data_IF_803897764802
#
_entry.id   IF_803897764802
#
_cell.length_a   1.000
_cell.length_b   1.000
_cell.length_c   1.000
_cell.angle_alpha   90.00
_cell.angle_beta   90.00
_cell.angle_gamma   90.00
#
_symmetry.space_group_name_H-M   'P 1'
#
loop_
_entity.id
_entity.type
_entity.pdbx_description
1 polymer ?
#
# COMPACT_ATOMS: atom_id res chain seq x y z
N UNK A 1 3.41 -10.89 -11.55
CA UNK A 1 3.88 -11.13 -12.09
C UNK A 1 4.78 -10.49 -12.75
N UNK A 2 5.95 -10.04 -12.78
CA UNK A 2 6.84 -9.61 -13.95
C UNK A 2 7.60 -11.35 -14.35
N UNK A 3 6.87 -11.18 -15.65
CA UNK A 3 7.27 -12.76 -16.06
C UNK A 3 9.12 -12.43 -16.76
N UNK A 4 9.11 -11.19 -17.16
CA UNK A 4 10.78 -10.96 -17.67
C UNK A 4 11.66 -10.96 -16.56
N UNK A 5 10.94 -10.50 -15.79
CA UNK A 5 12.10 -9.92 -14.41
C UNK A 5 12.04 -10.97 -13.59
N UNK A 6 11.27 -12.23 -13.60
CA UNK A 6 10.93 -13.16 -12.61
C UNK A 6 10.71 -12.70 -11.19
N UNK A 7 9.91 -11.67 -11.03
CA UNK A 7 9.91 -11.14 -9.59
C UNK A 7 8.20 -11.32 -9.15
N UNK A 8 8.47 -11.23 -8.16
CA UNK A 8 6.80 -10.77 -7.14
C UNK A 8 6.61 -9.89 -6.31
N UNK A 9 5.02 -9.08 -6.61
CA UNK A 9 4.96 -8.04 -5.80
C UNK A 9 4.21 -8.43 -4.85
N UNK A 10 4.44 -8.02 -3.27
CA UNK A 10 3.35 -8.62 -2.55
C UNK A 10 2.92 -7.58 -2.07
N UNK A 11 1.11 -6.62 -2.69
CA UNK A 11 0.80 -5.66 -2.61
C UNK A 11 -0.16 -5.72 -1.34
N UNK A 12 0.01 -4.82 -0.50
CA UNK A 12 -0.83 -4.70 0.74
C UNK A 12 -1.23 -3.22 0.88
N UNK A 13 -2.74 -3.19 0.59
CA UNK A 13 -2.86 -1.77 1.18
C UNK A 13 -3.98 -1.10 2.44
N UNK A 14 -3.48 -0.24 3.02
CA UNK A 14 -4.22 0.10 4.37
C UNK A 14 -4.36 1.48 4.20
N UNK A 15 -5.56 1.50 5.01
CA UNK A 15 -5.53 3.36 5.85
C UNK A 15 -5.81 3.49 7.20
N UNK A 16 -4.65 3.68 7.80
CA UNK A 16 -4.81 4.05 9.25
C UNK A 16 -4.98 5.20 9.77
N UNK A 17 -5.16 5.51 10.87
CA UNK A 17 -4.89 6.89 11.42
C UNK A 17 -3.50 7.82 11.33
N UNK A 18 -3.16 8.43 11.28
CA UNK A 18 -2.11 9.61 10.70
C UNK A 18 -1.02 9.03 11.68
N UNK A 19 -1.02 9.04 12.91
CA UNK A 19 -0.19 8.56 13.98
C UNK A 19 0.21 7.49 13.93
N UNK A 20 -0.12 6.33 12.99
CA UNK A 20 -0.26 5.19 13.27
C UNK A 20 0.59 4.55 11.75
N UNK A 21 0.52 5.39 10.20
CA UNK A 21 1.06 5.47 9.15
C UNK A 21 2.67 4.72 9.08
N UNK A 22 3.81 5.05 9.82
CA UNK A 22 4.99 4.52 10.05
C UNK A 22 4.75 2.63 10.72
N UNK A 23 4.05 2.84 11.79
CA UNK A 23 4.01 1.55 12.42
C UNK A 23 3.17 0.41 11.46
N UNK A 24 1.78 0.88 10.87
CA UNK A 24 1.26 0.10 9.85
C UNK A 24 2.32 -0.05 8.31
N UNK A 25 2.94 0.33 7.94
CA UNK A 25 4.32 -0.03 6.83
C UNK A 25 5.25 -0.99 7.37
N UNK A 26 6.03 -0.68 8.73
CA UNK A 26 6.42 -1.57 9.45
C UNK A 26 5.72 -2.74 9.55
N UNK A 27 4.59 -3.02 9.96
CA UNK A 27 4.04 -4.04 10.44
C UNK A 27 3.76 -5.12 9.16
N UNK A 28 3.19 -4.32 8.00
CA UNK A 28 3.38 -5.00 6.99
C UNK A 28 4.26 -5.99 6.45
N UNK A 29 5.60 -4.59 6.19
CA UNK A 29 6.88 -5.57 5.79
C UNK A 29 6.87 -7.00 6.62
N UNK A 30 6.82 -6.52 8.33
CA UNK A 30 7.19 -7.87 9.07
C UNK A 30 6.25 -8.98 8.57
N UNK A 31 5.10 -9.05 8.58
CA UNK A 31 3.69 -9.70 8.76
C UNK A 31 3.96 -10.92 7.18
N UNK A 32 4.27 -10.08 6.57
CA UNK A 32 4.14 -11.08 4.82
C UNK A 32 5.74 -11.15 4.69
N UNK A 33 7.19 -11.13 5.39
CA UNK A 33 8.46 -12.21 5.18
C UNK A 33 8.38 -13.22 4.46
N UNK A 34 7.98 -13.80 6.09
CA UNK A 34 7.87 -15.49 5.81
C UNK A 34 7.09 -15.78 4.27
N UNK A 35 5.98 -15.74 4.17
CA UNK A 35 5.34 -15.25 3.02
C UNK A 35 6.27 -14.89 1.59
N UNK A 36 7.00 -14.17 1.58
CA UNK A 36 7.55 -13.81 0.54
C UNK A 36 9.06 -14.36 0.54
N UNK A 37 9.53 -15.42 1.32
CA UNK A 37 10.18 -16.42 1.57
C UNK A 37 9.65 -17.72 0.72
N UNK A 38 8.64 -18.08 1.26
CA UNK A 38 8.04 -18.66 0.90
C UNK A 38 6.91 -19.26 -0.62
N UNK A 39 7.28 -17.92 -1.17
CA UNK A 39 6.73 -17.63 -2.65
C UNK A 39 7.90 -17.38 -3.61
N UNK A 40 8.92 -17.02 -3.42
CA UNK A 40 10.28 -17.12 -3.64
C UNK A 40 10.10 -18.42 -4.44
N UNK A 41 10.47 -19.12 -3.15
CA UNK A 41 11.14 -20.68 -3.12
C UNK A 41 9.66 -21.39 -4.25
N UNK A 42 8.55 -21.83 -3.67
CA UNK A 42 7.94 -22.32 -4.52
C UNK A 42 7.58 -21.95 -5.55
N UNK A 43 7.38 -20.82 -6.29
CA UNK A 43 7.19 -20.27 -7.30
C UNK A 43 8.31 -20.33 -8.01
N UNK A 44 9.90 -20.21 -7.76
CA UNK A 44 10.91 -20.38 -8.47
C UNK A 44 11.60 -19.12 -9.39
N UNK A 45 10.95 -18.03 -8.47
CA UNK A 45 11.42 -16.57 -8.84
C UNK A 45 12.72 -16.12 -8.51
N UNK A 46 13.11 -15.10 -8.80
CA UNK A 46 14.31 -14.25 -8.32
C UNK A 46 13.72 -13.59 -7.00
N UNK A 47 12.64 -12.70 -6.74
CA UNK A 47 12.39 -12.27 -5.61
C UNK A 47 10.86 -11.77 -5.78
N UNK A 48 10.40 -12.48 -4.49
CA UNK A 48 9.16 -11.57 -4.04
C UNK A 48 9.55 -10.60 -2.82
N UNK A 49 8.24 -9.36 -3.26
CA UNK A 49 8.81 -8.00 -2.59
C UNK A 49 7.38 -7.41 -2.22
N UNK A 50 7.87 -6.80 -1.02
CA UNK A 50 6.81 -6.38 0.03
C UNK A 50 6.04 -5.23 -0.49
N UNK A 51 5.10 -4.66 -1.24
CA UNK A 51 5.35 -3.33 -1.34
C UNK A 51 4.09 -2.98 -0.36
N UNK A 52 4.03 -2.14 0.65
CA UNK A 52 2.91 -1.59 1.97
C UNK A 52 2.58 -0.10 0.99
N UNK A 53 1.57 -0.42 0.84
CA UNK A 53 0.38 0.94 0.22
C UNK A 53 -0.32 1.66 1.28
N UNK A 54 0.05 2.35 1.74
CA UNK A 54 -0.14 2.82 2.63
C UNK A 54 -0.94 4.64 2.97
N UNK A 55 -2.40 4.79 3.27
CA UNK A 55 -2.57 6.17 3.16
C UNK A 55 -3.29 6.27 4.01
N UNK A 56 -3.29 7.41 4.82
CA UNK A 56 -3.82 7.90 6.25
C UNK A 56 -5.56 8.18 5.77
N UNK A 57 -6.36 8.18 6.56
CA UNK A 57 -7.67 8.17 7.01
C UNK A 57 -8.25 9.65 6.70
N UNK A 58 -7.40 10.53 7.31
CA UNK A 58 -7.20 12.02 6.74
C UNK A 58 -6.66 12.46 5.37
N UNK A 59 -6.05 11.90 4.34
CA UNK A 59 -5.77 11.83 3.14
C UNK A 59 -4.33 11.87 3.42
N UNK A 60 -3.09 11.89 4.59
CA UNK A 60 -1.94 12.46 4.75
C UNK A 60 -1.35 11.41 4.26
N UNK A 61 -0.34 11.36 2.86
CA UNK A 61 0.62 10.98 2.48
C UNK A 61 1.82 10.30 2.36
N UNK A 62 2.42 9.20 3.02
CA UNK A 62 3.29 9.45 3.48
C UNK A 62 4.25 9.83 2.22
N UNK A 63 5.80 10.20 2.53
CA UNK A 63 6.88 10.45 1.40
C UNK A 63 7.09 9.13 0.76
N UNK A 64 7.01 7.43 1.46
CA UNK A 64 7.44 6.20 0.63
C UNK A 64 6.36 5.79 -0.07
N UNK A 65 5.34 6.32 -0.30
CA UNK A 65 4.18 5.92 -0.76
C UNK A 65 4.89 5.91 -2.69
N UNK A 66 5.22 7.75 -2.71
CA UNK A 66 5.80 7.74 -4.07
C UNK A 66 6.92 6.88 -4.52
N UNK A 67 7.51 6.25 -3.52
CA UNK A 67 8.72 4.96 -3.82
C UNK A 67 8.44 3.89 -4.21
N UNK A 68 6.99 3.36 -3.25
CA UNK A 68 6.40 2.34 -3.51
C UNK A 68 5.54 2.15 -5.15
N UNK A 69 4.68 3.13 -5.28
CA UNK A 69 4.23 3.37 -6.66
C UNK A 69 5.64 3.14 -7.77
N UNK A 70 6.74 3.58 -7.47
CA UNK A 70 7.37 3.86 -8.52
C UNK A 70 8.19 2.09 -9.00
N UNK A 71 8.77 1.74 -7.94
CA UNK A 71 8.53 0.22 -8.02
C UNK A 71 7.29 -0.98 -8.41
N UNK A 72 6.09 0.00 -8.23
CA UNK A 72 5.01 -0.72 -9.21
C UNK A 72 4.91 -0.58 -10.60
N UNK A 73 5.87 0.34 -11.01
CA UNK A 73 6.13 0.93 -12.38
C UNK A 73 5.30 2.24 -12.48
N UNK A 74 4.57 2.68 -11.62
CA UNK A 74 3.75 4.07 -11.61
C UNK A 74 4.64 5.53 -11.41
N UNK A 75 4.53 6.07 -12.21
CA UNK A 75 6.04 7.20 -12.41
C UNK A 75 5.24 8.41 -11.90
N UNK A 76 4.03 8.39 -12.15
CA UNK A 76 3.20 9.64 -11.57
C UNK A 76 2.61 9.89 -10.84
N UNK A 77 2.21 10.91 -10.48
CA UNK A 77 1.70 11.25 -8.71
C UNK A 77 0.56 11.69 -9.05
N UNK A 78 0.02 11.46 -10.06
CA UNK A 78 -1.84 11.53 -10.47
C UNK A 78 -2.47 10.14 -9.46
N UNK A 79 -1.68 8.87 -9.37
CA UNK A 79 -2.03 7.70 -8.75
C UNK A 79 -2.73 8.42 -7.42
N UNK A 80 -1.39 8.71 -6.62
CA UNK A 80 -1.17 9.33 -5.41
C UNK A 80 -2.38 10.09 -5.18
N UNK A 81 -2.51 11.00 -6.16
CA UNK A 81 -3.56 12.29 -5.97
C UNK A 81 -4.84 11.16 -6.02
N UNK A 82 -5.28 10.60 -6.75
CA UNK A 82 -6.43 9.82 -7.01
C UNK A 82 -6.82 9.56 -5.57
N UNK A 83 -6.12 7.95 -5.11
CA UNK A 83 -6.33 7.32 -4.09
C UNK A 83 -6.51 8.42 -2.61
N UNK A 84 -5.58 9.51 -2.30
CA UNK A 84 -6.20 10.78 -1.58
C UNK A 84 -7.43 10.70 -1.56
N UNK A 85 -7.95 11.31 -2.63
CA UNK A 85 -9.27 12.27 -3.11
C UNK A 85 -10.13 10.53 -2.66
N UNK A 86 -10.17 9.77 -2.81
CA UNK A 86 -11.07 8.35 -2.66
C UNK A 86 -11.05 7.91 -0.66
N UNK A 87 -10.15 8.11 -0.67
CA UNK A 87 -9.99 7.81 0.98
C UNK A 87 -10.48 9.31 1.59
N UNK A 88 -10.45 10.64 1.59
CA UNK A 88 -11.25 11.69 1.88
C UNK A 88 -12.43 11.45 1.54
N UNK A 89 -13.16 11.41 0.43
CA UNK A 89 -14.67 10.98 0.02
C UNK A 89 -14.51 9.84 1.05
N UNK A 90 -14.51 8.81 1.06
CA UNK A 90 -15.53 7.69 1.57
C UNK A 90 -14.99 8.05 3.38
N UNK A 91 -13.97 9.00 3.80
CA UNK A 91 -14.22 8.73 5.35
C UNK A 91 -14.90 10.00 5.58
N UNK A 92 -15.17 11.31 4.60
CA UNK A 92 -16.32 11.88 4.36
C UNK A 92 -17.10 11.48 4.73
N UNK A 93 -18.10 10.55 3.22
CA UNK A 93 -19.15 9.60 3.33
C UNK A 93 -19.53 8.86 4.73
N UNK A 94 -19.09 8.31 5.75
CA UNK A 94 -18.78 7.30 7.00
C UNK A 94 -19.24 8.53 8.22
N UNK A 95 -18.56 9.76 7.92
CA UNK A 95 -19.09 10.28 9.25
C UNK A 95 -20.52 11.48 8.88
N UNK A 96 -20.60 11.68 7.59
CA UNK A 96 -22.02 12.09 7.37
C UNK A 96 -22.88 11.05 7.77
N UNK A 97 -22.49 9.71 7.29
CA UNK A 97 -24.00 9.02 7.43
C UNK A 97 -24.23 8.92 9.02
N UNK A 98 -23.15 8.91 10.00
CA UNK A 98 -23.19 9.10 11.73
C UNK A 98 -23.65 10.23 11.90
N UNK A 99 -23.65 11.58 11.09
CA UNK A 99 -24.05 12.52 11.42
C UNK A 99 -25.40 12.56 11.37
N UNK A 100 -25.98 11.88 9.96
CA UNK A 100 -27.23 12.27 9.85
C UNK A 100 -28.01 10.89 10.30
N UNK A 101 -27.83 10.36 11.00
CA UNK A 101 -28.53 9.70 12.48
C UNK A 101 -29.16 10.35 13.27
#
# INVERSE_FOLDING_TARGET
MDRAQSRVFLVDITIPYDDNLVRAETQKKRKYLDLAHEVTAMWHVESAEIIPIVISANGLIPVRLAHHLRRLGFRSNSLAAKMQKVVLLDSTRIVRRFLSL
#
